data_IF_369925615154
#
_entry.id   IF_369925615154
#
_cell.length_a   1.000
_cell.length_b   1.000
_cell.length_c   1.000
_cell.angle_alpha   90.00
_cell.angle_beta   90.00
_cell.angle_gamma   90.00
#
_symmetry.space_group_name_H-M   'P 1'
#
loop_
_entity.id
_entity.type
_entity.pdbx_description
1 polymer ?
#
# COMPACT_ATOMS: atom_id res chain seq x y z
N UNK A 1 -16.34 56.66 56.48
CA UNK A 1 -17.39 57.72 57.43
C UNK A 1 -18.18 58.13 56.60
N UNK A 2 -19.30 58.00 55.91
CA UNK A 2 -20.43 56.97 56.85
C UNK A 2 -21.40 56.59 56.49
N UNK A 3 -22.22 54.90 56.31
CA UNK A 3 -22.98 54.63 55.96
C UNK A 3 -24.21 55.17 56.79
N UNK A 4 -25.19 54.70 56.22
CA UNK A 4 -26.17 54.90 56.77
C UNK A 4 -27.86 54.23 55.85
N UNK A 5 -27.75 53.09 56.10
CA UNK A 5 -29.29 52.49 55.70
C UNK A 5 -30.17 52.82 56.82
N UNK A 6 -31.53 53.04 56.72
CA UNK A 6 -32.56 51.51 56.79
C UNK A 6 -33.73 51.75 56.30
N UNK A 7 -34.41 51.07 55.77
CA UNK A 7 -35.56 50.69 55.78
C UNK A 7 -36.83 49.74 54.84
N UNK A 8 -36.48 48.25 55.55
CA UNK A 8 -38.02 47.39 55.41
C UNK A 8 -38.88 47.44 56.05
N UNK A 9 -40.02 47.25 55.41
CA UNK A 9 -40.79 46.29 55.72
C UNK A 9 -41.31 45.03 55.56
N UNK A 10 -42.04 44.31 55.96
CA UNK A 10 -41.94 42.74 56.35
C UNK A 10 -43.48 42.22 56.01
N UNK A 11 -43.76 41.01 54.98
CA UNK A 11 -44.31 40.12 54.60
C UNK A 11 -46.49 40.45 54.72
N UNK A 12 -46.93 39.37 53.80
CA UNK A 12 -47.29 37.91 54.48
C UNK A 12 -46.92 37.19 53.22
N UNK A 13 -46.66 35.97 53.46
CA UNK A 13 -46.93 34.58 52.83
C UNK A 13 -48.00 34.17 51.80
N UNK A 14 -47.42 33.81 50.82
CA UNK A 14 -48.02 32.88 50.03
C UNK A 14 -47.38 31.30 49.05
N UNK A 15 -47.62 30.49 49.71
CA UNK A 15 -47.31 29.37 49.26
C UNK A 15 -47.83 28.80 47.69
N UNK A 16 -46.88 28.82 46.72
CA UNK A 16 -47.19 27.85 45.75
C UNK A 16 -46.15 27.26 45.36
N UNK A 17 -46.49 25.70 45.25
CA UNK A 17 -46.03 24.77 44.92
C UNK A 17 -45.53 24.32 43.34
N UNK A 18 -43.61 24.32 43.23
CA UNK A 18 -43.06 23.94 41.96
C UNK A 18 -43.80 22.63 41.44
N UNK A 19 -44.28 22.81 39.87
CA UNK A 19 -43.76 22.12 39.14
C UNK A 19 -43.42 22.33 37.90
N UNK A 20 -42.20 22.46 37.16
CA UNK A 20 -41.50 22.84 36.22
C UNK A 20 -41.56 21.27 35.32
N UNK A 21 -42.34 22.07 34.01
CA UNK A 21 -42.44 21.08 32.79
C UNK A 21 -41.82 22.41 31.61
N UNK A 22 -40.52 21.79 31.22
CA UNK A 22 -39.63 22.38 30.02
C UNK A 22 -40.57 21.93 28.81
N UNK A 23 -41.09 22.94 28.00
CA UNK A 23 -41.19 22.93 26.76
C UNK A 23 -40.21 23.23 25.61
N UNK A 24 -39.78 22.97 24.77
CA UNK A 24 -38.58 23.40 23.35
C UNK A 24 -40.49 23.46 22.17
N UNK A 25 -39.96 24.88 21.84
CA UNK A 25 -40.73 24.86 20.80
C UNK A 25 -39.29 26.36 19.61
N UNK A 26 -39.82 25.51 18.39
CA UNK A 26 -38.49 25.83 17.04
C UNK A 26 -38.43 27.31 16.76
N UNK A 27 -37.18 27.52 15.93
CA UNK A 27 -37.64 28.64 14.99
C UNK A 27 -36.70 28.32 13.70
N UNK A 28 -37.40 28.57 12.84
CA UNK A 28 -36.48 28.27 11.48
C UNK A 28 -35.29 29.30 11.39
N UNK A 29 -34.31 28.99 10.66
CA UNK A 29 -33.27 29.92 10.32
C UNK A 29 -32.93 29.35 8.53
N UNK A 30 -32.49 29.95 7.86
CA UNK A 30 -32.21 29.67 6.08
C UNK A 30 -30.93 28.65 6.66
N UNK A 31 -30.62 27.79 5.31
CA UNK A 31 -29.47 26.73 5.51
C UNK A 31 -28.23 27.91 4.84
N UNK A 32 -27.33 28.11 5.50
CA UNK A 32 -25.83 28.40 5.11
C UNK A 32 -25.02 27.18 4.23
N UNK A 33 -24.37 27.66 2.84
CA UNK A 33 -23.71 26.56 2.72
C UNK A 33 -22.69 26.38 3.10
N UNK A 34 -22.38 25.64 3.93
CA UNK A 34 -21.06 25.41 5.17
C UNK A 34 -20.64 24.14 3.61
N UNK A 35 -19.55 25.25 3.59
CA UNK A 35 -18.31 24.63 2.85
C UNK A 35 -17.76 23.12 3.75
N UNK A 36 -17.81 22.08 3.06
CA UNK A 36 -17.23 20.97 3.44
C UNK A 36 -15.73 20.99 3.88
N UNK A 37 -15.54 20.87 5.20
CA UNK A 37 -13.71 21.18 5.64
C UNK A 37 -13.55 19.73 4.95
N UNK A 38 -12.25 20.26 4.50
CA UNK A 38 -11.51 19.21 3.99
C UNK A 38 -11.49 17.71 4.64
N UNK A 39 -11.22 16.60 3.82
CA UNK A 39 -10.54 15.49 4.70
C UNK A 39 -9.30 15.38 3.95
N UNK A 40 -8.49 16.41 5.25
CA UNK A 40 -6.99 15.64 5.60
C UNK A 40 -7.09 15.06 6.87
N UNK A 41 -6.88 13.55 6.71
CA UNK A 41 -6.34 12.91 8.17
C UNK A 41 -6.68 11.32 7.97
N UNK A 42 -5.50 10.62 7.96
CA UNK A 42 -5.50 9.09 7.47
C UNK A 42 -6.77 8.19 8.41
N UNK A 43 -6.99 7.38 7.86
CA UNK A 43 -8.24 6.12 8.94
C UNK A 43 -6.87 5.86 9.42
N UNK A 44 -6.83 5.91 10.72
CA UNK A 44 -6.17 5.11 11.51
C UNK A 44 -6.71 3.87 11.47
N UNK A 45 -5.53 2.87 10.92
CA UNK A 45 -5.56 2.08 10.21
C UNK A 45 -4.92 1.78 9.04
N UNK A 46 -4.54 2.30 7.82
CA UNK A 46 -4.30 2.33 6.81
C UNK A 46 -2.84 3.08 6.48
N UNK A 47 -1.80 2.82 7.62
CA UNK A 47 -0.63 2.76 7.81
C UNK A 47 0.41 1.90 7.05
N UNK A 48 0.88 1.36 5.79
CA UNK A 48 1.42 0.56 5.30
C UNK A 48 3.06 0.37 6.18
N UNK A 49 3.67 1.54 6.67
CA UNK A 49 4.84 1.53 7.34
C UNK A 49 4.28 0.19 8.88
N UNK A 50 3.08 0.25 9.41
CA UNK A 50 3.01 -0.76 10.44
C UNK A 50 2.66 -2.03 9.91
N UNK A 51 2.72 -2.60 8.27
CA UNK A 51 2.88 -3.85 8.12
C UNK A 51 4.24 -4.29 8.28
N UNK A 52 5.58 -3.32 8.28
CA UNK A 52 6.56 -3.90 8.46
C UNK A 52 6.95 -4.71 9.68
N UNK A 53 7.55 -6.08 9.15
CA UNK A 53 7.34 -6.90 10.76
C UNK A 53 7.42 -8.33 10.22
N UNK A 54 7.60 -9.01 11.24
CA UNK A 54 7.20 -10.33 11.34
C UNK A 54 6.48 -11.30 11.67
N UNK A 55 5.60 -11.79 10.93
CA UNK A 55 3.85 -11.98 10.84
C UNK A 55 3.71 -13.67 11.31
N UNK A 56 3.31 -14.12 11.90
CA UNK A 56 2.94 -16.02 11.99
C UNK A 56 1.49 -15.57 11.02
N UNK A 57 1.61 -16.59 9.88
CA UNK A 57 0.54 -16.71 9.03
C UNK A 57 -1.21 -17.38 9.34
N UNK A 58 -1.97 -16.95 9.19
CA UNK A 58 -3.15 -17.92 9.74
C UNK A 58 -4.06 -17.84 8.30
N UNK A 59 -4.84 -19.13 8.49
CA UNK A 59 -5.69 -19.15 6.92
C UNK A 59 -5.23 -19.10 5.74
N UNK A 60 -4.03 -18.92 5.51
CA UNK A 60 -3.87 -19.20 3.66
C UNK A 60 -4.30 -20.21 3.50
N UNK A 61 -4.44 -20.16 2.29
CA UNK A 61 -4.61 -21.81 1.77
C UNK A 61 -3.40 -22.29 0.85
N UNK A 62 -2.74 -23.58 1.75
CA UNK A 62 -1.69 -24.05 0.86
C UNK A 62 -0.51 -23.98 1.99
N UNK A 63 -0.44 -22.74 3.42
CA UNK A 63 0.11 -23.16 4.44
C UNK A 63 0.09 -23.62 5.27
N UNK A 64 1.03 -24.22 6.09
CA UNK A 64 0.82 -24.40 7.25
C UNK A 64 0.74 -23.99 8.43
N UNK A 65 0.81 -24.31 9.50
CA UNK A 65 0.63 -23.89 11.06
C UNK A 65 2.06 -22.85 10.92
N UNK A 66 3.09 -23.18 10.76
CA UNK A 66 4.54 -22.79 11.21
C UNK A 66 4.76 -22.00 9.84
N UNK A 67 3.86 -21.27 9.27
CA UNK A 67 4.30 -20.37 8.04
C UNK A 67 4.67 -18.64 8.99
N UNK A 68 5.42 -18.09 8.22
CA UNK A 68 5.92 -16.68 8.69
C UNK A 68 6.09 -15.83 7.39
N UNK A 69 5.71 -14.70 6.99
CA UNK A 69 5.56 -13.86 6.83
C UNK A 69 6.51 -12.73 7.44
N UNK A 70 7.79 -12.11 6.49
CA UNK A 70 8.62 -10.85 6.78
C UNK A 70 8.22 -10.04 6.10
N UNK A 71 7.73 -8.92 6.17
CA UNK A 71 7.58 -7.55 4.98
C UNK A 71 8.71 -6.51 5.89
N UNK A 72 9.51 -6.30 5.00
CA UNK A 72 10.64 -5.64 4.60
C UNK A 72 10.03 -4.60 4.03
N UNK A 73 10.84 -3.19 3.73
CA UNK A 73 10.33 -2.21 2.88
C UNK A 73 10.83 -2.47 1.30
N UNK A 74 9.62 -3.06 0.57
CA UNK A 74 9.52 -3.63 -0.67
C UNK A 74 9.89 -5.07 -1.16
N UNK A 75 9.88 -5.01 0.30
CA UNK A 75 10.49 -7.05 -0.42
C UNK A 75 9.85 -8.10 1.21
N UNK A 76 9.33 -9.15 0.42
CA UNK A 76 8.91 -9.77 1.69
C UNK A 76 9.71 -11.23 1.60
N UNK A 77 9.95 -12.20 2.92
CA UNK A 77 10.28 -13.41 2.22
C UNK A 77 9.21 -14.53 3.50
N UNK A 78 9.02 -15.02 2.61
CA UNK A 78 7.71 -16.18 3.31
C UNK A 78 8.67 -17.51 3.52
N UNK A 79 8.62 -17.91 5.18
CA UNK A 79 8.78 -19.19 5.59
C UNK A 79 7.87 -20.09 5.87
N UNK A 80 8.13 -21.05 5.67
CA UNK A 80 7.21 -22.69 5.24
C UNK A 80 8.03 -23.31 5.41
N UNK A 81 6.90 -24.95 4.96
CA UNK A 81 7.16 -26.00 4.95
C UNK A 81 8.89 -26.54 4.16
N UNK A 82 9.23 -25.84 3.73
CA UNK A 82 10.53 -25.86 2.81
C UNK A 82 11.80 -25.94 3.51
N UNK A 83 11.87 -25.27 4.88
CA UNK A 83 12.62 -25.35 5.66
C UNK A 83 13.92 -24.31 5.79
N UNK A 84 13.17 -23.63 4.96
CA UNK A 84 14.06 -21.71 4.35
C UNK A 84 12.85 -21.07 3.55
N UNK A 85 13.41 -20.31 3.18
CA UNK A 85 12.41 -18.93 2.52
C UNK A 85 12.34 -18.92 1.25
N UNK A 86 10.99 -18.57 1.00
CA UNK A 86 10.81 -17.80 -0.51
C UNK A 86 11.30 -15.96 -0.75
N UNK A 87 11.22 -15.59 -1.74
CA UNK A 87 11.60 -13.85 -1.32
C UNK A 87 10.74 -13.40 -2.47
N UNK A 88 9.95 -12.18 -2.20
CA UNK A 88 9.29 -11.57 -3.66
C UNK A 88 9.37 -10.37 -3.15
N UNK A 89 8.58 -9.32 -3.79
CA UNK A 89 8.45 -7.69 -3.63
C UNK A 89 7.00 -7.58 -3.15
N UNK A 90 6.84 -6.54 -2.47
CA UNK A 90 5.66 -6.23 -1.89
C UNK A 90 5.19 -4.75 -1.80
N UNK A 91 4.41 -4.20 -1.57
CA UNK A 91 4.39 -2.58 -2.18
C UNK A 91 2.68 -2.26 -1.23
N UNK A 92 2.82 -1.20 -0.93
CA UNK A 92 1.69 -1.08 -0.14
C UNK A 92 1.62 0.53 0.13
N UNK A 93 -0.11 1.15 0.18
CA UNK A 93 -0.67 2.26 0.52
C UNK A 93 -2.00 2.88 0.68
N UNK A 94 -2.62 3.27 1.80
CA UNK A 94 -3.51 3.20 2.22
C UNK A 94 -4.05 2.23 2.77
N UNK A 95 -4.96 1.18 2.00
CA UNK A 95 -5.65 0.36 2.41
C UNK A 95 -4.96 -0.56 1.26
N UNK A 96 -4.44 -0.61 -0.15
CA UNK A 96 -3.61 -1.73 -1.18
C UNK A 96 -2.48 -1.95 -0.34
N UNK A 97 -2.70 -2.87 -0.86
CA UNK A 97 -1.48 -4.06 -1.18
C UNK A 97 -1.19 -4.77 -2.30
N UNK A 98 0.33 -4.90 -2.57
CA UNK A 98 0.33 -6.05 -3.73
C UNK A 98 1.43 -6.16 -3.20
N UNK A 99 1.72 -8.16 -4.13
CA UNK A 99 2.85 -8.92 -3.95
C UNK A 99 2.95 -9.65 -4.98
N UNK A 100 4.31 -9.24 -5.30
CA UNK A 100 4.71 -10.35 -6.55
C UNK A 100 4.82 -11.97 -6.27
N UNK A 101 4.46 -12.84 -7.70
CA UNK A 101 5.52 -13.82 -6.75
C UNK A 101 6.54 -14.15 -6.52
N UNK A 102 6.90 -15.52 -5.73
CA UNK A 102 8.69 -15.23 -5.17
C UNK A 102 9.27 -15.21 -6.88
N UNK A 103 10.30 -14.51 -6.64
CA UNK A 103 11.11 -14.80 -7.61
C UNK A 103 13.16 -15.07 -6.97
N UNK A 104 12.98 -15.65 -5.96
CA UNK A 104 13.94 -16.02 -5.40
C UNK A 104 13.56 -16.79 -4.23
N UNK A 105 14.61 -17.81 -3.69
CA UNK A 105 14.55 -18.94 -2.39
C UNK A 105 15.98 -19.37 -1.84
N UNK A 106 15.66 -19.71 -0.77
CA UNK A 106 16.94 -19.67 -0.05
C UNK A 106 16.98 -21.33 0.29
N UNK A 107 18.09 -21.76 0.50
CA UNK A 107 17.83 -23.09 1.15
C UNK A 107 17.43 -24.08 0.15
N UNK A 108 16.69 -25.47 0.82
CA UNK A 108 16.05 -26.53 0.28
C UNK A 108 14.93 -26.06 -0.54
N UNK A 109 13.98 -24.70 -0.10
CA UNK A 109 13.08 -23.75 -1.26
C UNK A 109 13.85 -23.78 -2.59
N UNK A 110 15.39 -23.79 -2.88
CA UNK A 110 15.47 -23.40 -4.13
C UNK A 110 15.67 -24.96 -4.95
N UNK A 111 15.63 -25.89 -4.57
CA UNK A 111 16.54 -27.06 -5.25
C UNK A 111 15.55 -27.52 -6.10
N UNK A 112 14.18 -27.52 -5.85
CA UNK A 112 12.99 -28.09 -6.90
C UNK A 112 12.46 -26.83 -7.83
N UNK A 113 13.03 -25.83 -7.49
CA UNK A 113 12.25 -25.07 -8.18
C UNK A 113 11.72 -24.11 -7.15
N UNK A 114 11.55 -22.48 -7.67
CA UNK A 114 10.65 -21.50 -6.13
C UNK A 114 9.43 -21.92 -6.04
N UNK A 115 8.96 -22.34 -4.90
CA UNK A 115 7.59 -22.49 -4.58
C UNK A 115 6.63 -21.17 -4.97
N UNK A 116 5.45 -21.45 -5.31
CA UNK A 116 4.73 -20.63 -5.59
C UNK A 116 3.54 -20.10 -4.82
N UNK A 117 3.19 -18.57 -4.28
CA UNK A 117 2.32 -18.41 -2.74
C UNK A 117 0.95 -17.47 -3.21
N UNK A 118 0.25 -18.04 -4.21
CA UNK A 118 -0.95 -18.05 -4.71
C UNK A 118 -1.86 -17.17 -4.10
N UNK A 119 -1.76 -17.46 -2.61
CA UNK A 119 -2.81 -16.55 -1.83
C UNK A 119 -2.17 -15.71 -1.78
N UNK A 120 -0.99 -15.27 -1.76
CA UNK A 120 -0.13 -13.70 -1.47
C UNK A 120 -0.69 -13.33 -2.62
N UNK A 121 -0.80 -13.70 -3.57
CA UNK A 121 -0.63 -12.62 -5.41
C UNK A 121 -1.94 -12.37 -5.14
N UNK A 122 -3.23 -13.08 -4.39
CA UNK A 122 -4.66 -12.83 -4.37
C UNK A 122 -4.94 -11.48 -3.83
N UNK A 123 -3.85 -11.12 -2.92
CA UNK A 123 -4.09 -9.96 -1.34
C UNK A 123 -3.86 -9.05 -2.65
N UNK A 124 -5.27 -7.95 -2.18
CA UNK A 124 -5.07 -6.67 -3.00
C UNK A 124 -5.61 -5.04 -1.46
N UNK A 125 -5.88 -5.93 -0.71
CA UNK A 125 -6.01 -5.09 0.25
C UNK A 125 -5.98 -5.69 1.71
N UNK A 126 -5.46 -4.78 2.95
CA UNK A 126 -5.45 -4.88 4.15
C UNK A 126 -6.15 -4.15 5.22
N UNK A 127 -6.26 -4.67 6.67
CA UNK A 127 -7.26 -3.96 7.23
C UNK A 127 -6.72 -4.41 9.30
N UNK A 128 -6.74 -3.59 9.77
CA UNK A 128 -6.24 -3.71 11.30
C UNK A 128 -6.97 -5.08 12.04
N UNK A 129 -6.61 -5.84 12.64
CA UNK A 129 -7.61 -6.94 13.35
C UNK A 129 -6.99 -7.37 14.80
N UNK A 130 -7.25 -5.68 15.65
CA UNK A 130 -6.55 -5.68 17.04
C UNK A 130 -5.32 -6.10 17.04
N UNK A 131 -4.61 -6.46 17.49
CA UNK A 131 -3.28 -7.19 17.28
C UNK A 131 -2.37 -7.28 16.07
N UNK A 132 -2.77 -7.64 15.16
CA UNK A 132 -2.41 -7.60 13.82
C UNK A 132 -3.18 -7.23 12.82
N UNK A 133 -2.55 -8.24 11.39
CA UNK A 133 -4.01 -7.41 10.17
C UNK A 133 -4.68 -8.86 9.49
N UNK A 134 -5.46 -8.41 9.14
CA UNK A 134 -6.27 -9.70 7.73
C UNK A 134 -5.88 -8.97 6.55
N UNK A 135 -5.48 -9.49 6.04
CA UNK A 135 -5.33 -9.49 4.28
C UNK A 135 -6.46 -9.94 3.03
N UNK A 136 -6.98 -9.22 2.83
CA UNK A 136 -7.95 -9.53 2.06
C UNK A 136 -7.69 -9.20 0.35
N UNK A 137 -9.06 -10.50 -0.31
CA UNK A 137 -8.78 -10.13 -1.56
C UNK A 137 -9.62 -8.95 -2.37
N UNK A 138 -10.07 -9.03 -3.84
CA UNK A 138 -10.66 -8.46 -4.56
C UNK A 138 -12.42 -8.24 -4.16
N UNK A 139 -12.86 -9.46 -3.68
CA UNK A 139 -13.80 -9.57 -2.91
C UNK A 139 -14.17 -9.03 -1.94
N UNK A 140 -12.86 -9.41 -1.04
CA UNK A 140 -13.13 -8.74 0.49
C UNK A 140 -13.32 -9.80 1.26
N UNK A 141 -12.83 -10.92 0.71
CA UNK A 141 -12.68 -12.37 1.87
C UNK A 141 -11.34 -11.92 2.36
N UNK A 142 -11.95 -12.87 3.38
CA UNK A 142 -10.12 -13.07 4.14
C UNK A 142 -9.31 -14.05 3.80
N UNK A 143 -8.55 -13.71 3.21
CA UNK A 143 -7.34 -14.53 2.40
C UNK A 143 -6.27 -15.20 3.62
N UNK A 144 -5.31 -14.18 4.83
CA UNK A 144 -4.86 -14.54 5.72
C UNK A 144 -4.56 -13.71 6.73
N UNK A 145 -4.62 -14.08 8.35
CA UNK A 145 -4.54 -13.14 9.42
C UNK A 145 -3.33 -13.12 9.93
N UNK A 146 -2.51 -11.98 10.23
CA UNK A 146 -1.11 -11.83 10.44
C UNK A 146 -1.16 -11.65 11.79
N UNK A 147 -0.24 -12.16 12.66
CA UNK A 147 -0.36 -12.28 14.36
C UNK A 147 1.39 -11.49 14.65
N UNK A 148 1.91 -11.10 15.73
CA UNK A 148 2.64 -11.25 16.30
C UNK A 148 3.28 -12.95 17.15
N UNK A 149 3.65 -13.37 16.41
CA UNK A 149 3.75 -14.72 17.32
C UNK A 149 4.87 -15.64 16.54
N UNK A 150 5.88 -16.17 17.76
CA UNK A 150 7.25 -16.19 17.56
C UNK A 150 7.77 -16.30 16.09
N UNK A 151 8.78 -17.30 16.03
CA UNK A 151 9.97 -16.79 14.74
C UNK A 151 10.10 -18.14 13.80
N UNK A 152 10.17 -17.79 12.80
CA UNK A 152 10.66 -18.81 11.79
C UNK A 152 12.13 -19.58 12.13
N UNK A 153 12.32 -20.58 12.38
CA UNK A 153 13.50 -21.87 12.60
C UNK A 153 14.63 -21.26 11.88
N UNK A 154 15.70 -20.58 12.37
CA UNK A 154 17.40 -20.64 12.01
C UNK A 154 17.52 -21.16 10.78
N UNK A 155 17.47 -20.85 9.65
CA UNK A 155 18.61 -21.53 8.39
C UNK A 155 20.00 -21.43 9.35
N UNK A 156 20.56 -23.26 9.43
CA UNK A 156 22.08 -22.80 9.23
C UNK A 156 22.72 -22.02 8.38
N UNK A 157 23.93 -21.23 8.79
CA UNK A 157 24.66 -20.72 8.29
C UNK A 157 23.98 -19.43 7.49
N UNK A 158 22.80 -19.03 7.97
CA UNK A 158 22.16 -17.63 7.31
C UNK A 158 22.08 -16.87 8.54
N UNK A 159 21.97 -15.84 8.01
CA UNK A 159 21.94 -14.37 8.97
C UNK A 159 20.68 -14.46 10.11
N UNK A 160 20.96 -14.40 11.22
CA UNK A 160 20.15 -14.75 12.27
C UNK A 160 18.46 -13.03 12.05
N UNK A 161 19.12 -12.32 11.50
CA UNK A 161 18.19 -11.18 11.06
C UNK A 161 17.54 -11.47 10.13
N UNK A 162 17.46 -12.39 9.35
CA UNK A 162 16.66 -12.89 8.78
C UNK A 162 15.18 -13.61 9.08
N UNK A 163 15.07 -14.07 10.38
CA UNK A 163 14.28 -14.59 11.08
C UNK A 163 14.07 -13.54 12.00
N UNK A 164 14.19 -12.48 12.05
CA UNK A 164 13.42 -11.29 13.01
C UNK A 164 13.36 -10.31 12.40
N UNK A 165 11.86 -9.72 13.05
CA UNK A 165 11.54 -8.63 12.44
C UNK A 165 12.33 -7.37 11.89
N UNK A 166 12.20 -7.00 10.88
CA UNK A 166 13.03 -5.13 10.78
C UNK A 166 12.68 -4.47 11.23
N UNK A 167 13.85 -3.55 11.60
CA UNK A 167 13.53 -2.35 12.24
C UNK A 167 13.50 -1.16 11.27
N UNK A 168 12.16 -0.42 11.83
CA UNK A 168 11.74 0.36 11.27
C UNK A 168 12.73 1.51 11.61
N UNK A 169 13.60 1.98 10.67
CA UNK A 169 14.26 3.17 10.31
C UNK A 169 13.82 4.27 9.75
N UNK A 170 13.98 5.44 9.21
CA UNK A 170 14.04 6.44 9.07
C UNK A 170 13.87 6.08 7.17
N UNK A 171 14.61 5.88 6.64
CA UNK A 171 14.55 4.67 5.41
C UNK A 171 13.75 4.15 4.73
N UNK A 172 12.75 3.22 5.93
CA UNK A 172 11.79 2.64 5.91
C UNK A 172 10.52 3.52 5.83
N UNK A 173 10.40 4.44 6.74
CA UNK A 173 9.63 5.19 6.92
C UNK A 173 9.16 6.06 5.53
N UNK A 174 10.25 6.45 5.09
CA UNK A 174 10.81 6.98 3.38
C UNK A 174 9.96 6.14 2.25
N UNK A 175 9.99 5.11 2.72
CA UNK A 175 9.79 4.38 1.05
C UNK A 175 8.18 4.60 1.22
N UNK A 176 7.76 4.59 2.23
CA UNK A 176 5.78 4.50 2.28
C UNK A 176 5.37 6.07 1.91
N UNK A 177 6.10 7.21 2.27
CA UNK A 177 5.65 8.47 2.06
C UNK A 177 4.86 8.49 0.77
N UNK A 178 3.60 8.81 0.54
CA UNK A 178 3.26 9.74 -0.24
C UNK A 178 3.98 9.89 -1.44
N UNK A 179 3.76 10.09 -2.42
CA UNK A 179 5.16 10.44 -3.57
C UNK A 179 4.71 12.32 -3.83
N UNK A 180 5.41 12.84 -4.68
CA UNK A 180 5.28 14.37 -5.04
C UNK A 180 3.77 14.28 -6.19
N UNK A 181 2.72 14.80 -6.44
CA UNK A 181 1.70 14.48 -7.24
C UNK A 181 2.46 14.53 -8.87
N UNK A 182 1.13 14.15 -9.78
CA UNK A 182 1.87 14.32 -10.69
C UNK A 182 2.16 15.58 -11.20
N UNK A 183 3.22 15.96 -12.38
CA UNK A 183 3.45 17.21 -12.72
C UNK A 183 2.28 17.87 -13.52
N UNK A 184 2.09 19.20 -13.88
CA UNK A 184 1.22 19.71 -13.89
C UNK A 184 1.04 19.26 -15.89
N UNK A 185 0.06 19.64 -16.28
CA UNK A 185 -0.31 18.68 -17.76
C UNK A 185 -0.28 17.52 -18.10
N UNK A 186 0.07 16.54 -16.71
CA UNK A 186 -0.69 15.22 -17.05
C UNK A 186 -1.99 14.53 -16.56
N UNK A 187 -2.77 13.98 -17.19
CA UNK A 187 -3.74 13.37 -16.31
C UNK A 187 -3.65 12.15 -15.57
N UNK A 188 -4.08 12.09 -14.49
CA UNK A 188 -4.06 11.13 -13.81
C UNK A 188 -4.54 9.87 -14.65
N UNK A 189 -3.43 8.49 -14.53
CA UNK A 189 -3.98 7.19 -15.65
C UNK A 189 -4.89 6.21 -14.81
N UNK A 190 -5.34 5.94 -15.64
CA UNK A 190 -6.90 4.91 -14.86
C UNK A 190 -6.18 3.39 -15.14
N UNK A 191 -6.73 1.98 -14.62
CA UNK A 191 -6.04 0.52 -14.33
C UNK A 191 -6.39 0.27 -16.28
N UNK A 192 -7.17 1.43 -16.77
CA UNK A 192 -8.10 0.79 -17.82
C UNK A 192 -6.81 1.44 -19.71
N UNK A 193 -6.46 2.64 -18.70
CA UNK A 193 -5.51 2.59 -19.38
C UNK A 193 -4.46 2.44 -19.65
N UNK A 194 -3.77 1.82 -18.53
CA UNK A 194 -2.41 1.50 -18.44
C UNK A 194 -2.06 0.06 -18.99
N UNK A 195 -3.56 -0.91 -18.88
CA UNK A 195 -3.34 -2.06 -19.22
C UNK A 195 -3.13 -2.04 -20.75
N UNK A 196 -2.17 -3.01 -21.16
CA UNK A 196 -1.30 -3.74 -22.56
C UNK A 196 -0.09 -3.11 -22.58
N UNK A 197 0.31 -3.56 -23.66
CA UNK A 197 1.57 -3.26 -23.91
C UNK A 197 2.00 -1.85 -24.41
N UNK A 198 3.15 -1.45 -24.07
CA UNK A 198 3.67 -0.09 -23.87
C UNK A 198 5.31 0.01 -24.26
N UNK A 199 5.88 0.68 -25.00
CA UNK A 199 7.17 0.49 -25.94
C UNK A 199 7.78 2.04 -25.28
N UNK A 200 9.01 2.30 -25.52
CA UNK A 200 9.77 3.81 -25.87
C UNK A 200 9.46 4.81 -27.03
N UNK A 201 9.21 5.64 -26.96
CA UNK A 201 8.97 6.55 -28.34
C UNK A 201 10.18 6.01 -29.35
N UNK A 202 11.75 6.23 -28.84
CA UNK A 202 12.41 5.92 -29.73
C UNK A 202 12.74 4.47 -29.86
N UNK A 203 12.25 3.70 -31.21
CA UNK A 203 12.89 2.29 -31.43
C UNK A 203 13.77 1.79 -31.40
N UNK A 204 14.16 0.96 -30.94
CA UNK A 204 15.22 0.05 -30.71
C UNK A 204 14.96 -1.35 -31.46
N UNK A 205 16.21 -1.84 -31.39
CA UNK A 205 16.19 -3.27 -32.61
C UNK A 205 15.74 -4.63 -31.48
N UNK A 206 16.30 -4.02 -29.97
CA UNK A 206 16.13 -5.29 -28.71
C UNK A 206 14.44 -4.97 -28.63
N UNK A 207 13.74 -4.24 -29.15
CA UNK A 207 11.83 -4.46 -28.93
C UNK A 207 11.91 -4.18 -26.95
N UNK A 208 12.22 -3.46 -26.47
CA UNK A 208 12.18 -2.89 -25.46
C UNK A 208 10.75 -2.56 -24.85
N UNK A 209 9.50 -3.16 -24.02
CA UNK A 209 8.75 -3.17 -23.68
C UNK A 209 8.16 -3.42 -22.38
N UNK A 210 7.49 -3.11 -22.16
CA UNK A 210 6.19 -3.52 -20.68
C UNK A 210 4.68 -3.72 -20.93
N UNK A 211 4.54 -5.18 -20.70
CA UNK A 211 2.82 -5.25 -20.46
C UNK A 211 2.51 -4.89 -19.14
N UNK A 212 1.48 -4.38 -18.85
CA UNK A 212 0.78 -4.49 -17.79
C UNK A 212 -0.61 -5.28 -18.12
N UNK A 213 -0.95 -6.37 -16.91
CA UNK A 213 -1.53 -7.55 -17.23
C UNK A 213 -3.19 -6.93 -16.49
N UNK A 214 -4.38 -7.30 -16.89
CA UNK A 214 -5.15 -6.98 -16.30
C UNK A 214 -5.71 -7.48 -14.76
N UNK A 215 -4.72 -8.89 -14.39
CA UNK A 215 -4.78 -9.09 -12.95
C UNK A 215 -3.75 -8.90 -12.05
N UNK A 216 -3.74 -7.67 -12.22
CA UNK A 216 -2.16 -6.99 -11.63
C UNK A 216 -0.85 -7.65 -11.85
N UNK A 217 -0.71 -8.00 -12.71
CA UNK A 217 0.67 -8.44 -12.70
C UNK A 217 1.11 -7.63 -14.16
N UNK A 218 2.34 -7.23 -13.94
CA UNK A 218 3.02 -6.76 -14.89
C UNK A 218 4.47 -7.90 -15.40
N UNK A 219 4.96 -7.63 -17.01
CA UNK A 219 5.93 -8.16 -17.43
C UNK A 219 6.71 -7.33 -18.33
N UNK A 220 8.17 -6.91 -18.45
CA UNK A 220 9.28 -6.45 -19.23
C UNK A 220 10.13 -6.84 -19.21
N UNK A 221 10.87 -6.03 -20.67
CA UNK A 221 12.49 -6.35 -21.23
C UNK A 221 12.93 -5.08 -21.72
N UNK A 222 13.82 -4.98 -21.59
CA UNK A 222 15.18 -3.84 -22.00
C UNK A 222 14.90 -4.70 -23.49
N UNK A 223 15.34 -6.00 -24.09
CA UNK A 223 15.13 -6.91 -24.99
C UNK A 223 16.73 -7.81 -24.58
N UNK A 224 17.11 -7.64 -23.23
CA UNK A 224 18.20 -8.62 -23.04
C UNK A 224 17.45 -9.01 -21.78
N UNK A 225 17.18 -8.46 -20.80
CA UNK A 225 16.90 -8.81 -19.53
C UNK A 225 15.45 -8.67 -19.26
N UNK A 226 14.77 -9.66 -18.88
CA UNK A 226 13.37 -9.50 -18.34
C UNK A 226 13.21 -9.52 -16.87
N UNK A 227 11.90 -8.84 -16.78
CA UNK A 227 11.72 -8.56 -15.32
C UNK A 227 10.20 -8.27 -15.01
N UNK A 228 9.69 -8.41 -14.22
CA UNK A 228 7.59 -8.48 -13.46
C UNK A 228 7.56 -8.43 -12.43
N UNK A 229 6.41 -8.33 -12.35
CA UNK A 229 5.88 -8.15 -10.64
C UNK A 229 4.39 -8.11 -10.76
N UNK A 230 3.78 -7.86 -9.67
CA UNK A 230 2.74 -6.98 -8.97
C UNK A 230 2.53 -5.49 -9.24
N UNK A 231 1.56 -5.00 -9.67
CA UNK A 231 0.81 -3.33 -9.74
C UNK A 231 -0.51 -2.91 -9.25
N UNK A 232 -0.84 -2.01 -9.00
CA UNK A 232 -1.60 -1.62 -8.64
C UNK A 232 -1.75 -0.73 -8.76
N UNK A 233 -2.99 0.92 -9.22
CA UNK A 233 -3.25 2.10 -9.37
C UNK A 233 -4.76 2.91 -8.93
N UNK A 234 -4.22 3.61 -7.92
CA UNK A 234 -5.11 4.68 -7.56
C UNK A 234 -5.92 5.15 -8.51
N UNK A 235 -6.57 6.12 -8.29
CA UNK A 235 -7.53 7.52 -9.02
C UNK A 235 -6.52 8.75 -9.02
N UNK A 236 -5.94 9.05 -8.75
CA UNK A 236 -5.02 9.66 -8.36
C UNK A 236 -3.45 9.45 -9.30
N UNK A 237 -3.44 8.17 -9.90
CA UNK A 237 -2.40 7.85 -10.41
C UNK A 237 -1.02 7.12 -9.71
N UNK A 238 -1.24 7.26 -8.34
CA UNK A 238 -0.30 6.78 -7.72
C UNK A 238 0.15 5.01 -8.00
N UNK A 239 0.81 5.03 -8.78
CA UNK A 239 1.47 3.88 -9.12
C UNK A 239 2.01 2.56 -8.20
N UNK A 240 1.47 1.57 -7.27
CA UNK A 240 2.61 0.53 -6.50
C UNK A 240 3.12 -0.22 -7.69
N UNK A 241 4.13 -0.86 -7.98
CA UNK A 241 4.97 -1.66 -8.65
C UNK A 241 6.06 -2.19 -8.04
N UNK A 242 5.72 -3.98 -7.81
CA UNK A 242 6.94 -4.59 -6.94
C UNK A 242 8.09 -4.99 -8.32
N UNK A 243 8.97 -5.13 -8.50
CA UNK A 243 9.98 -5.59 -9.15
C UNK A 243 11.02 -6.89 -8.82
N UNK A 244 10.73 -7.80 -10.01
CA UNK A 244 11.47 -8.91 -9.90
C UNK A 244 12.90 -9.04 -9.97
N UNK A 245 13.85 -10.02 -9.56
CA UNK A 245 15.45 -10.00 -10.16
C UNK A 245 15.42 -10.04 -11.54
N UNK A 246 16.76 -9.15 -12.46
CA UNK A 246 17.17 -9.18 -13.78
C UNK A 246 18.51 -9.93 -13.94
N UNK A 247 18.73 -10.01 -14.99
CA UNK A 247 19.84 -10.37 -15.39
C UNK A 247 20.36 -9.03 -15.66
N UNK A 248 21.88 -8.81 -15.47
CA UNK A 248 22.94 -7.83 -15.88
C UNK A 248 23.75 -7.75 -17.26
N UNK A 249 23.12 -8.52 -18.40
CA UNK A 249 23.03 -8.68 -19.67
C UNK A 249 22.87 -7.26 -20.40
N UNK A 250 23.83 -6.35 -20.71
CA UNK A 250 24.18 -5.38 -21.48
C UNK A 250 23.66 -5.37 -23.16
N UNK A 251 22.93 -4.79 -23.75
CA UNK A 251 22.68 -4.24 -24.80
C UNK A 251 22.16 -2.69 -25.29
N UNK A 252 21.73 -2.12 -26.46
CA UNK A 252 21.39 -1.24 -26.53
C UNK A 252 20.00 -0.63 -26.51
N UNK A 253 19.47 -1.22 -26.11
CA UNK A 253 17.92 -0.96 -25.60
C UNK A 253 17.90 0.03 -24.45
N UNK A 254 16.54 0.25 -24.47
CA UNK A 254 15.82 1.14 -22.84
C UNK A 254 15.53 0.18 -21.79
N UNK A 255 15.80 0.85 -20.52
CA UNK A 255 15.81 0.09 -19.29
C UNK A 255 14.32 0.08 -18.69
N UNK A 256 13.36 -0.44 -19.94
CA UNK A 256 11.89 -0.10 -19.57
C UNK A 256 11.76 -0.93 -18.15
N UNK A 257 11.80 -2.07 -17.91
CA UNK A 257 11.82 -2.26 -16.66
C UNK A 257 12.10 -1.88 -15.46
N UNK A 258 13.35 -1.52 -15.46
CA UNK A 258 14.06 -0.17 -14.52
C UNK A 258 12.83 1.44 -14.91
N UNK A 259 12.62 1.35 -15.66
CA UNK A 259 11.45 2.44 -15.79
C UNK A 259 9.98 2.24 -14.62
N UNK A 260 9.30 0.81 -14.70
CA UNK A 260 8.46 0.72 -13.68
C UNK A 260 9.18 0.44 -12.08
N UNK A 261 10.37 -0.06 -11.95
CA UNK A 261 10.73 -0.34 -10.42
C UNK A 261 11.16 0.98 -9.88
N UNK A 262 11.22 2.37 -10.88
CA UNK A 262 11.59 3.60 -10.08
C UNK A 262 10.04 4.79 -10.43
N UNK A 263 9.79 4.03 -10.32
CA UNK A 263 8.00 5.30 -10.86
C UNK A 263 7.41 5.10 -9.41
N UNK A 264 6.59 6.02 -9.15
CA UNK A 264 5.65 6.00 -7.73
C UNK A 264 4.18 6.41 -8.46
N UNK A 265 4.26 6.73 -10.14
CA UNK A 265 2.88 7.58 -10.26
C UNK A 265 2.93 7.30 -11.75
N UNK A 266 1.53 6.92 -12.30
CA UNK A 266 1.16 7.00 -13.73
C UNK A 266 0.35 7.68 -14.49
N UNK A 267 0.53 8.74 -15.46
CA UNK A 267 -0.13 10.08 -16.12
C UNK A 267 -0.26 9.59 -17.55
N UNK A 268 -1.13 10.01 -17.77
CA UNK A 268 -0.96 10.34 -19.33
C UNK A 268 -0.85 11.69 -20.18
N UNK A 269 -0.45 12.25 -21.30
CA UNK A 269 -0.43 12.77 -21.87
C UNK A 269 -0.35 12.41 -23.58
N UNK A 270 -1.59 13.29 -23.60
CA UNK A 270 -2.10 12.91 -25.34
C UNK A 270 -1.93 11.32 -25.65
N UNK A 271 -2.38 10.27 -24.79
CA UNK A 271 -2.63 9.05 -25.50
C UNK A 271 -0.91 8.31 -24.92
N UNK A 272 -0.13 8.93 -24.51
CA UNK A 272 1.08 8.49 -24.05
C UNK A 272 0.84 8.03 -22.94
N UNK A 273 1.74 6.75 -22.04
CA UNK A 273 1.74 6.32 -20.65
C UNK A 273 3.26 7.22 -20.27
N UNK A 274 3.27 8.18 -19.13
CA UNK A 274 3.77 8.84 -18.29
C UNK A 274 4.38 8.17 -17.15
N UNK A 275 5.54 7.49 -17.11
CA UNK A 275 6.02 7.36 -16.04
C UNK A 275 6.91 8.21 -14.65
N UNK A 276 6.44 8.27 -14.00
CA UNK A 276 6.82 9.62 -12.67
C UNK A 276 7.50 8.84 -11.63
N UNK A 277 8.48 9.55 -11.06
CA UNK A 277 9.34 8.97 -9.87
C UNK A 277 9.02 9.74 -8.27
N UNK A 278 9.17 9.50 -7.25
CA UNK A 278 8.51 9.83 -6.53
C UNK A 278 8.64 11.08 -5.74
N UNK A 279 9.72 12.23 -6.59
CA UNK A 279 10.09 13.33 -6.38
C UNK A 279 9.53 14.16 -7.51
N UNK A 280 8.52 13.81 -8.10
CA UNK A 280 8.21 14.13 -8.97
C UNK A 280 8.32 14.61 -10.76
N UNK A 281 9.88 13.50 -10.74
CA UNK A 281 10.81 14.09 -12.10
C UNK A 281 10.20 12.88 -13.04
N UNK A 282 9.80 13.50 -14.00
CA UNK A 282 9.45 12.18 -15.65
C UNK A 282 10.54 10.89 -15.60
N UNK A 283 10.04 10.22 -15.70
CA UNK A 283 10.86 8.60 -15.82
C UNK A 283 11.44 8.26 -17.04
N UNK A 284 10.02 8.11 -18.02
CA UNK A 284 9.75 7.21 -18.95
C UNK A 284 8.52 7.79 -19.99
N UNK A 285 8.71 7.95 -21.00
CA UNK A 285 7.37 8.52 -21.44
C UNK A 285 7.08 7.26 -22.70
N UNK A 286 6.19 6.61 -22.90
CA UNK A 286 5.82 5.26 -23.28
C UNK A 286 4.53 5.83 -24.79
N UNK A 287 4.52 5.08 -25.64
CA UNK A 287 3.83 4.72 -26.25
C UNK A 287 3.00 3.35 -26.61
N UNK A 288 1.62 3.33 -26.91
CA UNK A 288 0.82 2.10 -27.35
C UNK A 288 1.42 1.08 -28.23
N UNK A 289 1.97 -0.09 -27.95
CA UNK A 289 2.48 -1.12 -29.01
C UNK A 289 1.70 -1.96 -29.21
#
# INVERSE_FOLDING_TARGET
>A
MDGHEPGRPRVPRAVVLTFLVSVLAAACTVPDDGTVGSPGDGEVGSDPVALVGMWRVSGADGEGPDTWLRLDAGRYTLWGDCGAYVEGGWDAAGRTFVASDPYAAAGACGTAGIPEAPWLRSVVAYEPDGEGWRLLDADGDVVAGLRVDGAPAPIPDAAEQLAQAPDVTDDVRAAFEPPAPLPDGLAPASVRDVVGRWEPVARAATDPHVVFHEDGTWSGSDGCNGSGGAWALDDGGRLLATSGLQTLMWCEGESVPGYVAASARAGLDGGRLVLVGPDGAEIARLVRG
#
